data_IF_984712051245
#
_entry.id   IF_984712051245
#
_cell.length_a   1.000
_cell.length_b   1.000
_cell.length_c   1.000
_cell.angle_alpha   90.00
_cell.angle_beta   90.00
_cell.angle_gamma   90.00
#
_symmetry.space_group_name_H-M   'P 1'
#
loop_
_entity.id
_entity.type
_entity.pdbx_description
1 polymer ?
#
# COMPACT_ATOMS: atom_id res chain seq x y z
N UNK A 1 34.94 10.09 19.75
CA UNK A 1 34.48 10.29 18.41
C UNK A 1 34.80 9.40 17.34
N UNK A 2 33.76 8.10 17.56
CA UNK A 2 33.91 6.72 16.07
C UNK A 2 33.23 7.44 14.92
N UNK A 3 34.12 7.76 14.32
CA UNK A 3 33.13 8.20 12.87
C UNK A 3 33.06 6.51 12.36
N UNK A 4 31.54 6.67 12.30
CA UNK A 4 30.77 6.07 11.46
C UNK A 4 30.70 6.35 9.83
N UNK A 5 31.88 5.10 9.39
CA UNK A 5 32.20 4.43 8.14
C UNK A 5 30.59 4.70 7.23
N UNK A 6 30.77 5.15 6.68
CA UNK A 6 29.60 5.18 5.42
C UNK A 6 29.30 3.68 5.50
N UNK A 7 28.28 2.55 5.60
CA UNK A 7 28.13 1.28 5.15
C UNK A 7 28.29 1.73 3.63
N UNK A 8 28.99 0.40 2.55
CA UNK A 8 28.92 0.58 1.43
C UNK A 8 27.60 0.66 0.96
N UNK A 9 26.97 0.37 1.30
CA UNK A 9 25.28 -0.20 1.08
C UNK A 9 24.38 1.18 0.68
N UNK A 10 24.98 1.91 1.82
CA UNK A 10 24.27 3.52 1.41
C UNK A 10 25.10 4.28 0.03
N UNK A 11 26.06 4.03 -0.04
CA UNK A 11 26.66 4.34 -1.57
C UNK A 11 26.00 3.64 -2.78
N UNK A 12 25.53 2.39 -2.55
CA UNK A 12 25.12 1.67 -3.91
C UNK A 12 23.47 2.32 -4.21
N UNK A 13 23.19 2.42 -2.50
CA UNK A 13 21.64 2.81 -2.89
C UNK A 13 21.85 4.20 -3.52
N UNK A 14 22.29 4.98 -3.09
CA UNK A 14 21.98 6.17 -3.99
C UNK A 14 22.64 6.42 -4.80
N UNK A 15 23.24 6.04 -5.91
CA UNK A 15 23.67 5.28 -6.85
C UNK A 15 22.58 4.51 -7.56
N UNK A 16 21.77 3.90 -7.06
CA UNK A 16 20.82 3.09 -7.87
C UNK A 16 19.42 4.44 -8.04
N UNK A 17 19.32 5.28 -6.59
CA UNK A 17 18.54 6.22 -6.95
C UNK A 17 18.68 7.46 -7.99
N UNK A 18 19.75 7.67 -8.56
CA UNK A 18 19.97 8.56 -9.50
C UNK A 18 20.31 8.09 -10.54
N UNK A 19 20.11 6.38 -11.13
CA UNK A 19 20.31 5.77 -12.31
C UNK A 19 19.17 5.20 -12.77
N UNK A 20 17.88 4.73 -12.16
CA UNK A 20 16.68 5.08 -12.39
C UNK A 20 16.06 6.21 -13.69
N UNK A 21 16.36 5.57 -14.79
CA UNK A 21 15.50 6.30 -15.67
C UNK A 21 14.44 5.80 -15.91
N UNK A 22 13.34 6.69 -15.48
CA UNK A 22 12.05 5.94 -15.56
C UNK A 22 11.49 5.92 -16.88
N UNK A 23 10.78 4.87 -16.90
CA UNK A 23 9.93 4.71 -18.19
C UNK A 23 8.95 5.63 -18.24
N UNK A 24 8.45 6.02 -19.31
CA UNK A 24 8.03 7.11 -19.95
C UNK A 24 6.57 7.10 -19.72
N UNK A 25 6.12 6.22 -18.94
CA UNK A 25 4.60 6.49 -18.47
C UNK A 25 4.51 7.37 -17.81
N UNK A 26 2.89 7.95 -18.33
CA UNK A 26 2.48 9.23 -17.58
C UNK A 26 1.14 8.99 -17.61
N UNK A 27 -0.15 9.38 -17.34
CA UNK A 27 -1.63 9.80 -17.15
C UNK A 27 -1.69 11.13 -17.73
N UNK A 28 -2.58 10.92 -19.03
CA UNK A 28 -2.65 12.61 -20.03
C UNK A 28 -3.80 12.00 -20.64
N UNK A 29 -4.17 13.16 -20.88
CA UNK A 29 -5.77 13.34 -21.84
C UNK A 29 -5.26 13.31 -23.58
N UNK A 30 -6.05 12.29 -24.55
CA UNK A 30 -5.77 12.68 -25.76
C UNK A 30 -6.01 13.87 -26.15
N UNK A 31 -4.46 14.11 -27.10
CA UNK A 31 -4.59 15.65 -27.41
C UNK A 31 -5.65 16.09 -28.82
N UNK A 32 -6.93 14.82 -28.49
CA UNK A 32 -7.65 15.28 -30.30
C UNK A 32 -8.67 16.08 -29.18
N UNK A 33 -9.07 17.30 -29.82
CA UNK A 33 -10.22 18.19 -29.19
C UNK A 33 -11.46 17.74 -29.40
N UNK A 34 -12.01 17.69 -27.87
CA UNK A 34 -13.24 17.22 -27.44
C UNK A 34 -13.38 16.05 -26.93
N UNK A 35 -11.74 14.85 -27.00
CA UNK A 35 -11.83 14.16 -26.54
C UNK A 35 -11.49 13.89 -24.99
N UNK A 36 -12.22 13.43 -24.13
CA UNK A 36 -12.20 13.02 -22.61
C UNK A 36 -11.70 12.08 -22.52
N UNK A 37 -10.75 11.20 -23.10
CA UNK A 37 -10.01 10.02 -22.66
C UNK A 37 -9.03 10.31 -22.13
N UNK A 38 -9.22 9.44 -21.01
CA UNK A 38 -7.79 9.12 -20.37
C UNK A 38 -6.52 7.88 -20.98
N UNK A 39 -5.50 8.12 -20.96
CA UNK A 39 -4.64 7.28 -20.67
C UNK A 39 -3.72 7.33 -19.92
N UNK A 40 -4.36 6.08 -18.65
CA UNK A 40 -3.44 6.02 -17.05
C UNK A 40 -1.91 5.29 -17.15
N UNK A 41 -1.01 5.61 -16.14
CA UNK A 41 0.08 5.47 -15.80
C UNK A 41 0.26 4.13 -15.43
N UNK A 42 0.75 2.82 -16.34
CA UNK A 42 0.67 1.92 -16.06
C UNK A 42 1.61 1.48 -14.86
N UNK A 43 2.63 2.17 -15.41
CA UNK A 43 3.81 1.92 -13.83
C UNK A 43 3.50 2.42 -12.08
N UNK A 44 1.74 2.93 -12.65
CA UNK A 44 1.35 3.54 -11.05
C UNK A 44 0.53 2.46 -10.88
N UNK A 45 -0.41 2.50 -11.81
CA UNK A 45 -1.91 1.58 -11.54
C UNK A 45 -2.36 1.15 -12.74
N UNK A 46 -1.00 0.28 -13.26
CA UNK A 46 -1.00 -0.95 -14.32
C UNK A 46 -1.93 -1.86 -13.70
N UNK A 47 -2.31 -3.34 -14.48
CA UNK A 47 -2.92 -4.48 -13.57
C UNK A 47 -1.77 -5.46 -13.18
N UNK A 48 -0.49 -5.26 -13.10
CA UNK A 48 0.03 -6.28 -12.78
C UNK A 48 0.46 -5.25 -11.27
N UNK A 49 0.73 -3.70 -11.04
CA UNK A 49 0.88 -3.30 -9.53
C UNK A 49 -0.51 -3.36 -8.91
N UNK A 50 -1.78 -3.10 -9.60
CA UNK A 50 -2.88 -3.84 -8.74
C UNK A 50 -3.08 -5.21 -8.56
N UNK A 51 -2.55 -5.74 -9.51
CA UNK A 51 -3.00 -7.23 -8.91
C UNK A 51 -1.63 -7.35 -7.80
N UNK A 52 -0.53 -6.89 -7.80
CA UNK A 52 0.95 -7.11 -6.84
C UNK A 52 0.09 -6.94 -5.78
N UNK A 53 -0.82 -5.47 -5.27
CA UNK A 53 -1.38 -5.06 -4.18
C UNK A 53 -2.28 -5.72 -3.49
N UNK A 54 -3.04 -6.53 -4.41
CA UNK A 54 -4.30 -7.32 -4.38
C UNK A 54 -3.75 -8.54 -3.23
N UNK A 55 -3.05 -8.84 -3.87
CA UNK A 55 -2.16 -10.47 -3.71
C UNK A 55 -0.93 -10.30 -2.32
N UNK A 56 -0.97 -9.11 -2.23
CA UNK A 56 -0.27 -9.07 -1.28
C UNK A 56 -0.92 -8.67 0.62
N UNK A 57 -2.02 -7.97 -0.06
CA UNK A 57 -3.52 -8.25 0.59
C UNK A 57 -3.97 -9.38 1.59
N UNK A 58 -4.78 -9.99 0.60
CA UNK A 58 -4.53 -11.40 0.74
C UNK A 58 -3.66 -11.86 1.19
N UNK A 59 -2.33 -11.77 0.68
CA UNK A 59 -0.89 -12.63 1.64
C UNK A 59 -1.11 -12.52 3.21
N UNK A 60 -0.88 -10.83 3.64
CA UNK A 60 -1.21 -10.65 5.36
C UNK A 60 -2.31 -11.10 5.12
N UNK A 61 -3.54 -10.92 4.95
CA UNK A 61 -4.79 -11.86 5.61
C UNK A 61 -4.45 -12.92 6.09
N UNK A 62 -3.91 -14.19 5.55
CA UNK A 62 -3.19 -15.70 5.37
C UNK A 62 -2.56 -15.28 5.79
N UNK A 63 -1.44 -14.90 6.35
CA UNK A 63 -0.12 -14.84 7.21
C UNK A 63 -0.68 -13.99 8.25
N UNK A 64 -1.40 -13.68 8.92
CA UNK A 64 -2.01 -13.41 9.87
C UNK A 64 -2.61 -14.72 11.10
N UNK A 65 -3.11 -15.85 10.04
CA UNK A 65 -3.86 -17.04 10.57
C UNK A 65 -2.74 -18.07 10.39
N UNK A 66 -1.98 -18.19 9.65
CA UNK A 66 -1.35 -19.69 9.60
C UNK A 66 0.08 -19.41 9.55
N UNK A 67 0.65 -18.48 9.09
CA UNK A 67 1.88 -18.11 9.38
C UNK A 67 2.33 -16.47 9.91
N UNK A 68 1.97 -15.86 11.14
CA UNK A 68 2.23 -14.67 11.46
C UNK A 68 3.66 -14.10 11.30
N UNK A 69 4.69 -15.20 11.21
CA UNK A 69 6.16 -14.59 11.02
C UNK A 69 5.91 -14.30 9.27
N UNK A 70 5.45 -14.79 8.49
CA UNK A 70 5.18 -14.11 6.92
C UNK A 70 4.69 -12.59 6.43
N UNK A 71 3.75 -12.14 7.94
CA UNK A 71 2.87 -10.85 7.70
C UNK A 71 4.20 -9.60 7.31
N UNK A 72 5.12 -9.73 8.39
CA UNK A 72 6.52 -8.80 7.90
C UNK A 72 7.00 -8.97 6.35
N UNK A 73 7.29 -10.07 5.78
CA UNK A 73 7.72 -10.48 4.62
C UNK A 73 6.45 -9.64 3.84
N UNK A 74 5.19 -10.12 4.14
CA UNK A 74 4.28 -9.41 3.04
C UNK A 74 4.05 -7.80 2.97
N UNK A 75 3.87 -7.47 4.42
CA UNK A 75 3.81 -5.89 4.92
C UNK A 75 5.23 -5.05 4.18
N UNK A 76 6.54 -6.11 4.12
CA UNK A 76 7.78 -5.09 3.59
C UNK A 76 7.66 -5.14 2.19
N UNK A 77 7.17 -6.33 1.47
CA UNK A 77 7.05 -6.54 -0.18
C UNK A 77 6.11 -5.19 -0.61
N UNK A 78 5.15 -5.44 0.58
CA UNK A 78 3.77 -4.57 0.04
C UNK A 78 4.48 -2.90 0.33
N UNK A 79 5.19 -2.29 1.39
CA UNK A 79 6.37 -0.96 1.72
C UNK A 79 6.60 -0.77 0.08
N UNK A 80 7.46 -1.97 -0.32
CA UNK A 80 8.97 -1.89 -1.54
C UNK A 80 7.76 -1.21 -2.51
N UNK A 81 6.57 -1.95 -2.93
CA UNK A 81 5.56 -1.26 -3.90
C UNK A 81 4.89 0.16 -3.86
N UNK A 82 4.91 0.54 -2.39
CA UNK A 82 4.18 1.84 -2.28
C UNK A 82 5.59 2.54 -2.67
N UNK A 83 6.80 2.53 -2.63
CA UNK A 83 7.74 3.70 -2.25
C UNK A 83 7.94 3.73 -3.95
N UNK A 84 7.96 2.47 -4.94
CA UNK A 84 8.13 2.41 -6.38
C UNK A 84 6.97 3.65 -7.08
N UNK A 85 5.98 3.30 -6.50
CA UNK A 85 4.37 3.98 -7.11
C UNK A 85 4.50 5.75 -6.51
N UNK A 86 4.84 5.89 -4.98
CA UNK A 86 5.32 7.32 -4.98
C UNK A 86 6.31 7.89 -5.42
N UNK A 87 7.38 7.16 -6.08
CA UNK A 87 8.12 7.97 -6.69
C UNK A 87 8.05 8.15 -8.35
N UNK A 88 6.98 7.48 -8.50
CA UNK A 88 6.57 7.48 -9.86
C UNK A 88 5.38 8.69 -10.15
N UNK A 89 4.63 8.60 -8.98
CA UNK A 89 3.43 9.49 -9.14
C UNK A 89 3.83 10.81 -8.52
N UNK A 90 4.70 10.80 -7.74
CA UNK A 90 5.31 11.95 -7.40
C UNK A 90 5.97 13.10 -8.32
N UNK A 91 7.04 12.13 -9.42
CA UNK A 91 7.65 12.67 -10.43
C UNK A 91 6.45 13.08 -11.69
N UNK A 92 5.59 12.11 -11.86
CA UNK A 92 4.45 12.38 -12.96
C UNK A 92 3.67 14.30 -12.15
N UNK A 93 3.54 14.10 -10.94
CA UNK A 93 2.56 15.33 -10.28
C UNK A 93 3.68 16.74 -10.86
N UNK A 94 5.38 16.33 -10.61
CA UNK A 94 6.18 17.73 -11.47
C UNK A 94 6.44 17.65 -12.35
N UNK A 95 6.14 16.48 -13.22
CA UNK A 95 6.15 17.01 -14.64
C UNK A 95 4.22 17.04 -15.27
N UNK A 96 3.77 17.61 -14.20
CA UNK A 96 2.47 18.01 -14.51
C UNK A 96 0.91 17.32 -15.56
N UNK A 97 1.69 15.91 -14.98
CA UNK A 97 0.98 14.99 -15.51
C UNK A 97 -0.15 13.97 -14.66
N UNK A 98 -0.36 14.46 -13.39
CA UNK A 98 -0.87 13.99 -12.27
C UNK A 98 -2.30 14.24 -12.71
N UNK A 99 -3.30 13.52 -12.73
CA UNK A 99 -4.84 13.41 -12.94
C UNK A 99 -5.38 13.25 -11.75
N UNK A 100 -6.57 13.88 -11.50
CA UNK A 100 -7.14 13.71 -9.94
C UNK A 100 -7.06 12.03 -9.63
N UNK A 101 -8.16 11.45 -10.60
CA UNK A 101 -8.21 9.73 -10.52
C UNK A 101 -7.16 9.10 -10.30
N UNK A 102 -5.37 9.51 -10.79
CA UNK A 102 -4.61 8.70 -10.31
C UNK A 102 -4.74 8.89 -8.82
N UNK A 103 -4.07 10.02 -8.63
CA UNK A 103 -4.14 10.38 -7.11
C UNK A 103 -5.46 9.66 -6.19
N UNK A 104 -6.48 9.48 -6.36
CA UNK A 104 -7.54 8.54 -5.81
C UNK A 104 -7.00 7.31 -5.56
N UNK A 105 -6.91 6.34 -6.67
CA UNK A 105 -5.77 5.03 -7.22
C UNK A 105 -5.03 4.87 -6.18
N UNK A 106 -3.91 5.64 -6.11
CA UNK A 106 -2.94 5.65 -5.62
C UNK A 106 -3.53 5.49 -4.11
N UNK A 107 -4.06 6.45 -3.69
CA UNK A 107 -4.62 6.78 -2.16
C UNK A 107 -5.31 5.04 -1.54
N UNK A 108 -6.11 5.02 -2.46
CA UNK A 108 -6.93 3.89 -2.02
C UNK A 108 -6.04 2.17 -2.24
N UNK A 109 -4.55 2.33 -2.80
CA UNK A 109 -3.89 1.16 -3.25
C UNK A 109 -2.64 0.79 -1.84
N UNK A 110 -2.03 1.90 -2.25
CA UNK A 110 -1.13 2.37 -0.94
C UNK A 110 -1.34 2.68 0.47
N UNK A 111 -2.47 3.33 1.02
CA UNK A 111 -2.92 3.81 2.46
C UNK A 111 -3.83 2.99 2.83
N UNK A 112 -5.26 2.88 2.22
CA UNK A 112 -6.21 2.05 2.45
C UNK A 112 -6.35 0.85 2.78
N UNK A 113 -5.61 0.27 1.60
CA UNK A 113 -5.72 -1.13 1.36
C UNK A 113 -4.75 -2.19 2.90
N UNK A 114 -3.39 -0.67 3.31
CA UNK A 114 -2.75 -1.02 4.43
C UNK A 114 -3.04 -0.54 5.69
N UNK A 115 -4.41 -0.13 5.85
CA UNK A 115 -4.51 1.04 7.39
C UNK A 115 -4.90 -0.10 8.21
N UNK A 116 -5.40 -1.34 7.84
CA UNK A 116 -5.39 -2.23 9.41
C UNK A 116 -4.61 -3.33 9.65
N UNK A 117 -3.38 -3.39 8.70
CA UNK A 117 -2.27 -4.02 8.72
C UNK A 117 -1.49 -4.15 9.87
N UNK A 118 -1.95 -3.93 10.74
CA UNK A 118 -1.31 -3.56 12.20
C UNK A 118 -0.45 -5.30 12.64
N UNK A 119 0.78 -5.06 13.31
CA UNK A 119 1.63 -6.50 13.65
C UNK A 119 0.60 -7.11 14.66
N UNK A 120 0.62 -8.30 14.65
CA UNK A 120 0.19 -8.78 15.87
C UNK A 120 1.47 -9.57 16.97
N UNK A 121 2.50 -9.38 16.31
CA UNK A 121 4.35 -9.64 16.90
C UNK A 121 4.85 -8.03 16.82
N UNK A 122 4.84 -7.13 17.25
CA UNK A 122 5.21 -5.67 16.98
C UNK A 122 6.73 -5.71 17.21
N UNK A 123 7.48 -6.53 18.07
CA UNK A 123 8.91 -6.64 18.30
C UNK A 123 9.47 -6.95 17.42
N UNK A 124 9.17 -8.28 16.48
CA UNK A 124 9.92 -8.72 15.11
C UNK A 124 9.40 -7.67 14.04
N UNK A 125 8.05 -7.28 13.62
CA UNK A 125 7.82 -6.84 12.67
C UNK A 125 7.99 -5.07 12.76
N UNK A 126 8.05 -4.92 14.15
CA UNK A 126 8.25 -3.21 14.46
C UNK A 126 8.81 -2.26 13.42
N UNK A 127 10.22 -2.65 12.69
CA UNK A 127 10.53 -1.85 11.88
C UNK A 127 9.91 -2.03 10.10
N UNK A 128 9.34 -3.10 9.99
CA UNK A 128 8.57 -2.53 8.53
C UNK A 128 6.93 -2.19 8.86
N UNK A 129 6.75 -2.26 10.14
CA UNK A 129 5.24 -1.01 10.24
C UNK A 129 5.73 0.36 10.19
N UNK A 130 6.79 0.39 11.40
CA UNK A 130 7.42 1.51 11.41
C UNK A 130 7.81 2.57 9.65
N UNK A 131 8.42 2.20 8.95
CA UNK A 131 7.80 2.27 7.62
C UNK A 131 6.89 2.56 6.58
N UNK A 132 6.12 1.25 6.77
CA UNK A 132 4.58 2.09 6.53
C UNK A 132 3.59 3.25 7.40
N UNK A 133 3.99 3.22 8.32
CA UNK A 133 3.89 4.57 9.26
C UNK A 133 4.58 5.59 8.33
N UNK A 134 5.85 5.80 7.86
CA UNK A 134 6.64 6.99 7.28
C UNK A 134 5.76 7.33 5.82
N UNK A 135 5.60 6.02 5.22
CA UNK A 135 4.37 6.44 3.81
C UNK A 135 3.56 6.67 4.15
N UNK A 136 3.09 5.88 5.35
CA UNK A 136 1.38 7.11 5.37
C UNK A 136 1.74 8.38 5.69
N UNK A 137 2.93 8.97 6.56
CA UNK A 137 2.81 10.41 6.19
C UNK A 137 3.19 10.96 5.45
N UNK A 138 3.94 10.28 4.19
CA UNK A 138 3.86 10.64 2.98
C UNK A 138 2.94 11.05 1.99
N UNK A 139 1.90 10.28 2.28
CA UNK A 139 0.73 10.07 1.35
C UNK A 139 -0.14 10.98 1.88
N UNK A 140 -0.35 11.46 3.26
CA UNK A 140 -0.94 12.43 4.03
C UNK A 140 0.17 13.75 3.64
N UNK A 141 0.56 14.07 4.23
CA UNK A 141 0.95 15.27 4.27
C UNK A 141 1.19 15.89 2.59
N UNK A 142 1.06 14.84 1.29
CA UNK A 142 1.06 15.30 0.00
C UNK A 142 -0.87 16.31 -0.14
N UNK A 143 -1.41 15.75 0.83
CA UNK A 143 -2.92 15.93 0.67
C UNK A 143 -3.60 17.51 0.28
N UNK A 144 -2.65 18.22 1.14
CA UNK A 144 -2.98 19.89 1.35
C UNK A 144 -2.73 20.32 -0.51
N UNK A 145 -1.48 19.88 -0.45
CA UNK A 145 -1.01 20.97 -2.02
C UNK A 145 -1.78 19.87 -3.10
N UNK A 146 -2.45 18.20 -2.99
CA UNK A 146 -3.16 18.11 -4.37
C UNK A 146 -4.45 18.86 -4.43
N UNK A 147 -5.28 18.89 -3.03
CA UNK A 147 -6.52 19.69 -3.08
C UNK A 147 -7.12 20.94 -3.06
N UNK A 148 -5.79 21.64 -2.79
CA UNK A 148 -5.45 22.89 -2.83
C UNK A 148 -4.99 23.37 -4.43
N UNK A 149 -3.89 22.49 -5.08
CA UNK A 149 -3.78 22.94 -6.34
C UNK A 149 -3.98 21.85 -6.98
N UNK A 150 -2.99 20.71 -6.94
CA UNK A 150 -2.56 19.75 -7.89
C UNK A 150 -3.23 18.95 -8.43
N UNK A 151 -5.29 19.27 -7.69
CA UNK A 151 -6.57 18.86 -8.75
C UNK A 151 -6.10 19.27 -10.45
N UNK A 152 -5.83 21.10 -10.06
CA UNK A 152 -6.61 21.68 -11.42
C UNK A 152 -4.66 21.38 -12.25
N UNK A 153 -3.49 20.56 -11.66
CA UNK A 153 -2.42 20.56 -12.77
C UNK A 153 -2.35 19.70 -14.05
N UNK A 154 -3.44 18.54 -13.83
CA UNK A 154 -3.62 17.30 -15.32
C UNK A 154 -4.94 17.68 -15.46
N UNK A 155 -5.25 19.04 -15.31
CA UNK A 155 -6.91 18.82 -15.47
C UNK A 155 -7.40 19.49 -17.43
N UNK A 156 -7.81 19.02 -17.97
CA UNK A 156 -8.27 19.36 -19.29
C UNK A 156 -9.34 19.63 -19.72
N UNK A 157 -9.26 21.55 -19.76
CA UNK A 157 -10.71 22.14 -19.73
C UNK A 157 -11.85 21.33 -20.50
N UNK A 158 -12.93 21.39 -19.87
CA UNK A 158 -14.48 20.57 -20.86
C UNK A 158 -13.96 19.27 -20.56
N UNK A 159 -13.25 18.50 -19.65
CA UNK A 159 -13.42 17.05 -19.62
C UNK A 159 -13.61 17.03 -17.83
N UNK A 160 -14.38 16.13 -17.50
CA UNK A 160 -15.25 15.89 -15.86
C UNK A 160 -14.12 14.69 -15.58
N UNK A 161 -13.37 14.57 -14.59
CA UNK A 161 -12.72 13.62 -13.76
C UNK A 161 -14.10 13.33 -12.89
N UNK A 162 -14.24 11.58 -12.93
CA UNK A 162 -15.24 11.56 -11.73
C UNK A 162 -14.32 10.62 -10.84
N UNK A 163 -14.75 10.11 -9.45
CA UNK A 163 -14.07 9.54 -8.40
C UNK A 163 -15.30 8.46 -8.48
N UNK A 164 -15.00 6.98 -8.15
CA UNK A 164 -15.78 6.46 -7.42
C UNK A 164 -16.47 6.76 -6.08
N UNK A 165 -16.99 6.96 -5.35
CA UNK A 165 -17.65 7.16 -4.15
C UNK A 165 -19.43 6.55 -3.78
N UNK A 166 -19.68 5.11 -4.04
CA UNK A 166 -20.68 4.35 -4.06
C UNK A 166 -21.52 4.91 -5.44
N UNK A 167 -21.01 5.92 -6.40
CA UNK A 167 -21.49 6.84 -7.77
C UNK A 167 -20.42 7.68 -8.28
N UNK A 168 -20.51 7.91 -9.43
CA UNK A 168 -19.59 8.51 -10.23
C UNK A 168 -19.42 9.96 -9.43
N UNK A 169 -18.56 10.43 -8.58
CA UNK A 169 -18.55 11.89 -7.80
C UNK A 169 -17.66 12.57 -9.03
N UNK A 170 -18.22 14.14 -9.60
CA UNK A 170 -17.26 14.68 -10.11
C UNK A 170 -16.13 15.55 -9.23
N UNK A 171 -14.84 15.23 -9.39
CA UNK A 171 -14.03 15.65 -8.40
C UNK A 171 -13.76 17.18 -8.02
N UNK A 172 -14.32 17.99 -9.26
CA UNK A 172 -14.21 19.52 -9.36
C UNK A 172 -15.39 20.01 -8.71
N UNK A 173 -16.58 18.94 -8.18
CA UNK A 173 -17.59 19.86 -7.51
C UNK A 173 -17.01 20.45 -6.96
N UNK A 174 -17.35 21.99 -6.29
CA UNK A 174 -17.02 22.49 -5.17
C UNK A 174 -17.67 22.10 -4.10
N UNK A 175 -18.41 21.36 -3.28
CA UNK A 175 -18.64 20.70 -2.11
C UNK A 175 -17.53 19.69 -2.07
N UNK A 176 -17.53 18.94 -2.63
CA UNK A 176 -16.23 17.50 -2.96
C UNK A 176 -15.29 18.19 -2.94
N UNK A 177 -14.99 19.78 -3.35
CA UNK A 177 -13.53 19.74 -3.33
C UNK A 177 -13.02 20.44 -2.02
N UNK A 178 -14.00 20.88 -1.14
CA UNK A 178 -14.57 21.64 0.14
C UNK A 178 -14.05 20.98 1.07
N UNK A 179 -14.75 19.59 1.15
CA UNK A 179 -14.62 18.46 2.04
C UNK A 179 -13.18 18.09 2.00
N UNK A 180 -12.48 17.67 1.28
CA UNK A 180 -11.62 16.58 0.86
C UNK A 180 -10.29 18.28 1.14
N UNK A 181 -10.70 19.57 0.93
CA UNK A 181 -9.57 20.43 1.35
C UNK A 181 -9.27 20.09 3.18
N UNK A 182 -10.40 20.27 3.67
CA UNK A 182 -10.72 20.33 5.30
C UNK A 182 -10.11 19.04 5.58
N UNK A 183 -10.79 17.95 5.19
CA UNK A 183 -10.08 16.71 5.59
C UNK A 183 -8.52 16.52 5.32
N UNK A 184 -7.78 16.83 4.45
CA UNK A 184 -6.63 17.08 4.09
C UNK A 184 -5.46 17.62 4.98
N UNK A 185 -6.27 18.68 5.18
CA UNK A 185 -5.47 19.55 6.62
C UNK A 185 -5.61 18.83 8.17
N UNK A 186 -6.49 17.61 8.18
CA UNK A 186 -6.62 16.95 9.53
C UNK A 186 -5.57 15.92 9.13
N UNK A 187 -5.94 15.08 8.03
CA UNK A 187 -5.21 13.68 7.42
C UNK A 187 -3.64 14.51 7.29
N UNK A 188 -3.40 15.27 7.16
CA UNK A 188 -1.93 16.09 7.72
C UNK A 188 -1.27 16.07 9.18
N UNK A 189 -2.26 16.99 9.97
CA UNK A 189 -1.76 16.73 11.23
C UNK A 189 -1.22 15.18 11.83
N UNK A 190 -2.76 14.41 11.34
CA UNK A 190 -2.63 12.83 11.45
C UNK A 190 -1.13 12.37 11.14
N UNK A 191 -0.73 12.67 9.87
CA UNK A 191 0.75 12.44 9.45
C UNK A 191 1.86 12.98 9.86
N UNK A 192 1.56 13.74 10.69
CA UNK A 192 2.61 14.37 11.83
C UNK A 192 2.72 13.00 12.84
N UNK A 193 1.58 12.62 13.61
CA UNK A 193 1.89 11.84 14.67
C UNK A 193 2.58 10.21 13.43
N UNK A 194 1.87 9.74 12.64
CA UNK A 194 2.64 8.13 11.78
C UNK A 194 4.20 8.83 11.43
N UNK A 195 4.86 10.33 11.05
CA UNK A 195 6.12 10.27 11.45
C UNK A 195 6.70 9.73 12.51
N UNK A 196 6.23 10.99 13.57
CA UNK A 196 6.88 10.35 15.02
C UNK A 196 6.83 9.00 15.31
N UNK A 197 5.85 8.56 15.14
CA UNK A 197 5.49 6.82 15.83
C UNK A 197 6.38 5.99 14.93
N UNK A 198 5.98 6.48 13.50
CA UNK A 198 6.98 5.44 12.83
C UNK A 198 8.93 5.64 12.94
N UNK A 199 9.59 6.97 12.86
CA UNK A 199 10.69 6.79 13.55
C UNK A 199 10.94 5.94 14.85
N UNK A 200 9.88 5.92 16.05
CA UNK A 200 10.20 5.93 17.62
C UNK A 200 10.23 4.39 17.30
N UNK A 201 9.35 3.45 16.33
CA UNK A 201 9.15 2.30 15.93
C UNK A 201 10.35 1.80 15.21
N UNK A 202 10.47 2.25 14.49
CA UNK A 202 11.96 1.82 13.73
C UNK A 202 13.36 2.09 14.79
N UNK A 203 13.56 2.84 15.45
CA UNK A 203 14.49 2.60 16.31
C UNK A 203 14.45 1.80 17.41
N UNK A 204 13.20 1.30 18.21
CA UNK A 204 12.99 0.51 18.77
C UNK A 204 13.04 -0.45 18.31
N UNK A 205 12.46 -1.01 17.32
CA UNK A 205 12.81 -1.93 16.48
C UNK A 205 14.13 -2.52 16.45
N UNK A 206 15.17 -1.46 16.08
CA UNK A 206 16.67 -1.91 15.91
C UNK A 206 17.27 -1.90 17.16
N UNK A 207 16.39 -1.74 18.45
CA UNK A 207 17.34 -1.92 19.29
C UNK A 207 16.89 -2.86 20.03
N UNK A 208 15.13 -3.64 19.98
CA UNK A 208 14.69 -4.55 21.01
C UNK A 208 15.49 -5.84 20.56
N UNK A 209 15.99 -6.02 22.16
CA UNK A 209 16.65 -7.54 22.13
C UNK A 209 15.16 -8.26 22.67
N UNK A 210 15.25 -9.43 21.45
CA UNK A 210 14.06 -10.76 21.77
C UNK A 210 13.77 -10.75 23.13
N UNK A 211 13.17 -10.78 24.49
CA UNK A 211 12.75 -10.42 25.36
C UNK A 211 11.47 -11.19 25.23
N UNK A 212 11.40 -12.86 25.60
CA UNK A 212 9.93 -13.18 25.53
C UNK A 212 8.76 -12.62 26.11
N UNK A 213 8.22 -12.38 26.09
CA UNK A 213 6.48 -12.05 25.91
C UNK A 213 5.93 -12.86 26.70
N UNK A 214 5.67 -12.36 28.08
CA UNK A 214 4.59 -12.89 28.80
C UNK A 214 3.17 -13.32 28.01
N UNK A 215 2.57 -14.52 28.28
CA UNK A 215 1.29 -15.28 27.44
C UNK A 215 0.01 -14.18 28.48
N UNK A 216 0.11 -13.19 26.97
CA UNK A 216 -1.45 -12.41 27.22
C UNK A 216 -2.51 -13.32 27.38
N UNK A 217 -3.77 -13.28 27.92
CA UNK A 217 -5.29 -13.74 28.01
C UNK A 217 -5.45 -13.97 26.54
N UNK A 218 -5.53 -15.60 26.17
CA UNK A 218 -5.98 -15.93 24.46
C UNK A 218 -7.48 -15.24 24.53
N UNK A 219 -8.21 -15.05 24.83
CA UNK A 219 -9.45 -14.72 24.58
C UNK A 219 -9.49 -13.60 23.93
N UNK A 220 -8.66 -12.30 24.35
CA UNK A 220 -8.61 -10.83 24.13
C UNK A 220 -8.21 -10.91 23.08
N UNK A 221 -6.69 -11.43 22.85
CA UNK A 221 -5.96 -11.88 21.49
C UNK A 221 -6.20 -12.09 20.44
N UNK A 222 -7.49 -13.50 20.50
CA UNK A 222 -8.29 -13.60 19.81
C UNK A 222 -9.20 -12.66 18.73
N UNK A 223 -10.06 -12.53 19.87
CA UNK A 223 -10.93 -11.14 19.87
C UNK A 223 -10.36 -9.89 18.47
N UNK A 224 -9.26 -9.27 19.02
CA UNK A 224 -8.48 -8.40 18.41
C UNK A 224 -8.29 -8.97 17.03
N UNK A 225 -8.30 -10.05 17.24
CA UNK A 225 -7.26 -10.12 15.82
C UNK A 225 -8.68 -10.66 14.84
N UNK A 226 -9.62 -10.91 15.16
CA UNK A 226 -10.72 -11.65 14.69
C UNK A 226 -11.52 -9.71 14.57
N UNK A 227 -11.25 -9.04 14.75
CA UNK A 227 -11.69 -7.86 14.46
C UNK A 227 -10.84 -7.27 13.53
N UNK A 228 -10.13 -7.13 13.89
CA UNK A 228 -8.66 -6.29 12.66
C UNK A 228 -8.86 -7.24 11.37
N UNK A 229 -8.86 -8.43 11.33
CA UNK A 229 -9.05 -9.72 10.24
C UNK A 229 -10.22 -9.55 9.42
N UNK A 230 -11.15 -8.93 9.89
CA UNK A 230 -12.72 -8.30 9.29
C UNK A 230 -12.41 -7.23 8.92
N UNK A 231 -12.16 -6.38 9.79
CA UNK A 231 -11.51 -4.82 9.28
C UNK A 231 -11.30 -4.58 8.10
N UNK A 232 -9.49 -5.82 7.94
CA UNK A 232 -8.84 -5.86 6.75
C UNK A 232 -9.66 -6.33 5.85
N UNK A 233 -10.73 -7.03 5.94
CA UNK A 233 -11.55 -8.07 4.68
C UNK A 233 -12.49 -6.63 3.82
N UNK A 234 -13.29 -5.86 4.91
CA UNK A 234 -13.95 -5.37 4.45
C UNK A 234 -13.54 -4.00 3.20
N UNK A 235 -12.05 -2.94 4.40
CA UNK A 235 -11.40 -2.53 3.67
C UNK A 235 -10.64 -2.87 1.92
N UNK A 236 -10.32 -3.70 2.64
CA UNK A 236 -9.83 -4.43 1.14
C UNK A 236 -10.54 -4.81 -0.24
N UNK A 237 -11.75 -5.27 0.52
CA UNK A 237 -13.16 -5.11 -0.64
C UNK A 237 -13.31 -4.14 -1.16
N UNK A 238 -13.63 -3.00 -0.39
CA UNK A 238 -13.68 -1.45 -0.63
C UNK A 238 -13.09 -0.94 -1.50
N UNK A 239 -11.13 -1.26 -0.98
CA UNK A 239 -10.86 -0.50 -1.83
C UNK A 239 -10.37 -1.06 -3.33
N UNK A 240 -10.89 -2.70 -3.65
CA UNK A 240 -10.80 -3.08 -4.80
C UNK A 240 -12.14 -2.09 -5.85
N UNK A 241 -13.27 -2.24 -5.13
CA UNK A 241 -14.61 -1.44 -5.72
C UNK A 241 -14.00 -0.38 -6.48
N UNK A 242 -13.41 0.49 -5.14
CA UNK A 242 -13.21 2.00 -5.51
C UNK A 242 -12.35 2.20 -6.52
N UNK A 243 -11.14 1.18 -6.51
CA UNK A 243 -10.03 1.32 -7.75
C UNK A 243 -10.99 0.85 -8.97
N UNK A 244 -11.11 -0.18 -9.15
CA UNK A 244 -11.88 -0.68 -10.54
C UNK A 244 -12.71 0.29 -11.22
N UNK A 245 -13.90 0.67 -9.90
CA UNK A 245 -14.91 1.83 -10.68
C UNK A 245 -14.38 2.63 -10.61
N UNK A 246 -13.39 3.54 -10.10
CA UNK A 246 -12.49 4.48 -10.42
C UNK A 246 -12.31 4.44 -12.16
N UNK A 247 -11.39 3.38 -12.67
CA UNK A 247 -10.69 3.16 -13.56
C UNK A 247 -11.96 2.86 -14.77
N UNK A 248 -12.96 1.94 -14.51
CA UNK A 248 -14.37 2.38 -15.23
C UNK A 248 -15.47 3.21 -15.54
N UNK A 249 -15.32 3.92 -14.55
CA UNK A 249 -15.92 5.46 -14.51
C UNK A 249 -15.58 6.15 -15.49
N UNK A 250 -14.63 6.40 -15.50
CA UNK A 250 -13.98 7.27 -16.21
C UNK A 250 -12.87 6.73 -17.46
N UNK A 251 -13.54 5.55 -18.35
CA UNK A 251 -12.75 4.74 -19.04
C UNK A 251 -11.10 4.90 -19.65
N UNK A 252 -10.61 4.78 -18.13
CA UNK A 252 -9.07 5.04 -18.36
C UNK A 252 -8.55 3.92 -19.06
N UNK A 253 -7.71 4.50 -19.99
CA UNK A 253 -7.10 2.83 -20.89
C UNK A 253 -5.65 2.94 -20.92
N UNK A 254 -5.66 1.45 -20.08
CA UNK A 254 -4.39 1.05 -19.74
C UNK A 254 -3.66 -0.22 -20.65
N UNK A 255 -4.02 0.28 -21.90
CA UNK A 255 -3.38 -1.04 -22.65
C UNK A 255 -2.13 -0.74 -23.43
N UNK A 256 -1.44 0.45 -22.67
CA UNK A 256 -0.59 0.47 -23.64
C UNK A 256 0.76 0.18 -23.27
N UNK A 257 0.73 -1.05 -22.06
CA UNK A 257 1.64 -1.48 -22.01
C UNK A 257 0.95 -2.46 -21.11
N UNK A 258 2.28 -3.78 -22.19
CA UNK A 258 1.29 -5.39 -21.38
C UNK A 258 2.25 -5.93 -20.12
N UNK A 259 1.32 -6.88 -19.68
CA UNK A 259 1.67 -7.64 -18.34
C UNK A 259 3.75 -7.28 -17.90
N UNK A 260 3.56 -7.79 -18.72
CA UNK A 260 4.92 -8.94 -19.22
C UNK A 260 6.33 -7.12 -19.22
N UNK A 261 6.01 -5.98 -19.05
CA UNK A 261 6.63 -4.94 -18.94
C UNK A 261 7.51 -5.36 -16.95
N UNK A 262 8.81 -4.92 -17.09
CA UNK A 262 9.16 -4.78 -15.70
C UNK A 262 8.06 -4.24 -14.83
N UNK A 263 8.10 -3.00 -14.55
CA UNK A 263 6.77 -1.89 -14.08
C UNK A 263 5.74 -3.24 -13.49
N UNK A 264 5.71 -3.80 -14.53
CA UNK A 264 4.04 -4.61 -14.09
C UNK A 264 4.36 -5.87 -13.30
N UNK A 265 5.39 -6.60 -14.33
CA UNK A 265 5.48 -8.05 -14.08
C UNK A 265 6.10 -7.92 -12.19
N UNK A 266 6.73 -6.93 -11.85
CA UNK A 266 7.70 -7.00 -10.85
C UNK A 266 6.66 -6.89 -9.70
N UNK A 267 6.09 -5.92 -9.25
CA UNK A 267 5.09 -5.96 -8.50
C UNK A 267 4.12 -7.47 -8.24
N UNK A 268 3.78 -7.39 -9.42
CA UNK A 268 2.32 -8.93 -9.56
C UNK A 268 3.73 -10.24 -9.50
N UNK A 269 4.79 -10.62 -9.62
CA UNK A 269 5.44 -11.42 -9.22
C UNK A 269 5.85 -11.31 -7.34
N UNK A 270 6.30 -10.48 -6.70
CA UNK A 270 6.33 -10.43 -5.81
C UNK A 270 4.91 -10.72 -5.05
N UNK A 271 3.52 -10.26 -5.16
CA UNK A 271 2.47 -10.47 -5.19
C UNK A 271 2.04 -12.26 -4.84
N UNK A 272 2.91 -13.10 -5.82
CA UNK A 272 2.64 -14.02 -6.25
C UNK A 272 3.71 -15.06 -5.12
N UNK A 273 4.61 -14.72 -4.98
CA UNK A 273 6.23 -15.01 -4.31
C UNK A 273 5.52 -14.91 -3.11
N UNK A 274 5.24 -14.12 -2.28
CA UNK A 274 4.61 -13.97 -1.15
C UNK A 274 3.66 -14.64 -0.57
N UNK A 275 2.54 -14.37 -1.56
CA UNK A 275 1.31 -15.61 -1.55
C UNK A 275 1.70 -17.07 -1.12
N UNK A 276 2.37 -17.34 -2.50
CA UNK A 276 2.68 -19.04 -2.27
C UNK A 276 3.95 -19.29 -0.91
N UNK A 277 4.95 -17.77 -0.62
CA UNK A 277 5.60 -18.57 0.92
C UNK A 277 5.26 -18.36 1.62
N UNK A 278 3.49 -17.89 2.15
CA UNK A 278 2.59 -18.01 2.99
C UNK A 278 1.59 -19.05 3.27
N UNK A 279 1.35 -19.99 2.02
CA UNK A 279 1.30 -20.96 2.02
C UNK A 279 1.96 -22.01 1.93
N UNK A 280 3.03 -22.01 1.89
CA UNK A 280 4.39 -22.85 1.99
C UNK A 280 4.93 -23.31 3.13
N UNK A 281 5.21 -21.84 4.24
CA UNK A 281 4.87 -22.13 5.61
C UNK A 281 3.55 -22.85 6.45
N UNK A 282 3.05 -22.52 5.79
CA UNK A 282 1.83 -22.92 6.40
C UNK A 282 1.57 -24.28 6.37
N UNK A 283 1.91 -24.80 5.17
CA UNK A 283 1.43 -26.23 4.95
C UNK A 283 2.82 -26.99 5.56
N UNK A 284 4.06 -26.34 5.50
CA UNK A 284 5.43 -26.65 6.19
C UNK A 284 4.87 -27.41 8.41
N UNK A 285 4.60 -25.98 8.82
CA UNK A 285 3.52 -26.26 10.11
C UNK A 285 2.59 -27.34 10.29
N UNK A 286 1.48 -27.39 8.87
CA UNK A 286 0.31 -28.58 9.34
C UNK A 286 1.09 -29.75 9.08
N UNK A 287 2.02 -30.20 8.18
CA UNK A 287 2.95 -31.44 8.27
C UNK A 287 3.55 -31.89 9.34
N UNK A 288 4.33 -30.56 9.91
CA UNK A 288 5.23 -30.89 11.15
C UNK A 288 4.13 -31.48 12.50
N UNK A 289 2.91 -30.67 12.86
CA UNK A 289 2.06 -30.86 13.57
C UNK A 289 1.35 -32.76 13.23
N UNK A 290 1.13 -32.68 11.89
CA UNK A 290 0.40 -34.03 12.02
C UNK A 290 1.48 -35.36 12.12
N UNK A 291 2.99 -35.29 11.71
CA UNK A 291 3.82 -35.97 12.18
C UNK A 291 4.56 -35.84 13.66
N UNK A 292 3.87 -35.04 14.65
CA UNK A 292 4.38 -35.49 16.22
C UNK A 292 3.31 -36.12 16.44
N UNK A 293 1.98 -36.32 15.82
CA UNK A 293 1.12 -36.82 16.42
C UNK A 293 0.32 -36.44 17.14
N UNK A 294 0.41 -34.80 17.36
CA UNK A 294 -0.58 -34.09 18.35
C UNK A 294 -1.97 -34.10 17.67
N UNK A 295 -2.86 -35.07 18.11
CA UNK A 295 -4.09 -34.92 17.85
C UNK A 295 -5.08 -33.58 18.09
N UNK A 296 -5.35 -33.38 17.07
CA UNK A 296 -6.46 -31.54 17.76
C UNK A 296 -7.29 -31.63 18.73
N UNK A 297 -7.71 -32.63 19.14
CA UNK A 297 -8.83 -33.34 20.26
C UNK A 297 -8.64 -34.45 21.21
N UNK A 298 -7.51 -33.64 22.21
CA UNK A 298 -7.70 -34.60 23.26
C UNK A 298 -7.24 -33.25 24.85
N UNK A 299 -8.36 -32.73 24.71
CA UNK A 299 -8.79 -33.01 26.27
C UNK A 299 -10.00 -31.44 26.66
N UNK A 300 -11.23 -32.39 26.56
CA UNK A 300 -12.28 -31.92 27.14
C UNK A 300 -13.04 -33.14 27.57
N UNK A 301 -12.33 -33.33 28.91
CA UNK A 301 -12.96 -34.88 29.28
C UNK A 301 -12.94 -34.36 30.66
N UNK A 302 -13.72 -33.91 31.71
CA UNK A 302 -13.98 -34.17 33.31
C UNK A 302 -14.69 -32.81 33.62
#
# INVERSE_FOLDING_TARGET
MAFLKPSRTLIVIAFLLFSVQSALAKTYFEDKPGSCKIFGDTDVYGIGIRLGYYLQWVAVLFATWIAPEQAKTARTAANIITVAVFANTFRGAQEGSLVAAEWWIVLWLTFVLSLLNIPDDWKRSSSSFGVMLILWCMITAAQPWLYFKGLDTGHKHGCVVKVFFFTGINVYNHVWRTFWKVGSVVECLLGVTFFFTGIVVIIVGLFSVDESSEPESGAAKIASKLFLTFGQLVTGIITIVQVEMTIRVNSIDLSSVDLMSSGQLIPFLIGCLTIAAVFGHGLKKLVQKLRRGDSPMGSGGA
#
